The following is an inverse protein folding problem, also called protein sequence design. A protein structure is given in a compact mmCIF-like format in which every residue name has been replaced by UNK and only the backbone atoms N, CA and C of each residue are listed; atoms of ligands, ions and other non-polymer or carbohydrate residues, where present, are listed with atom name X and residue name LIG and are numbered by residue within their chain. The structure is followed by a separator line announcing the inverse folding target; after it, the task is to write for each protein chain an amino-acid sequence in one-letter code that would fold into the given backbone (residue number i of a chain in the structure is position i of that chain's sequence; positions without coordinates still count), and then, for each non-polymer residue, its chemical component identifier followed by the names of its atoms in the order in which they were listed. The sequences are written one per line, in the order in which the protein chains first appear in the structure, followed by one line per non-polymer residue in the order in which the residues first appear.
data_IF_237030144257
#
_entry.id   IF_237030144257
#
_cell.length_a   1.000
_cell.length_b   1.000
_cell.length_c   1.000
_cell.angle_alpha   90.00
_cell.angle_beta   90.00
_cell.angle_gamma   90.00
#
_symmetry.space_group_name_H-M   'P 1'
#
loop_
_entity.id
_entity.type
_entity.pdbx_description
1 polymer ?
#
# COMPACT_ATOMS: atom_id res chain seq x y z
N UNK A 1 -40.96 -36.94 -58.03
CA UNK A 1 -41.43 -37.08 -57.09
C UNK A 1 -41.52 -36.04 -55.76
N UNK A 2 -42.32 -34.88 -55.28
CA UNK A 2 -43.35 -34.80 -54.87
C UNK A 2 -42.28 -35.25 -53.27
N UNK A 3 -42.68 -33.90 -52.43
CA UNK A 3 -43.00 -32.52 -52.20
C UNK A 3 -42.77 -32.27 -50.54
N UNK A 4 -42.62 -31.05 -50.64
CA UNK A 4 -42.20 -29.61 -49.73
C UNK A 4 -43.07 -30.26 -48.62
N UNK A 5 -42.69 -29.80 -47.50
CA UNK A 5 -43.34 -29.20 -46.63
C UNK A 5 -42.75 -27.95 -45.00
N UNK A 6 -42.70 -26.86 -45.15
CA UNK A 6 -42.72 -25.82 -44.39
C UNK A 6 -43.73 -25.90 -43.47
N UNK A 7 -43.66 -25.56 -42.41
CA UNK A 7 -44.83 -25.10 -41.39
C UNK A 7 -43.78 -24.32 -40.12
N UNK A 8 -44.01 -23.34 -40.19
CA UNK A 8 -44.06 -22.78 -38.62
C UNK A 8 -44.42 -22.52 -37.77
N UNK A 9 -44.04 -22.34 -36.23
CA UNK A 9 -44.95 -22.27 -35.41
C UNK A 9 -44.33 -21.14 -34.13
N UNK A 10 -44.36 -19.86 -34.10
CA UNK A 10 -44.33 -19.16 -32.77
C UNK A 10 -44.84 -19.67 -31.53
N UNK A 11 -43.97 -19.63 -30.38
CA UNK A 11 -45.12 -19.47 -29.28
C UNK A 11 -44.17 -18.52 -28.30
N UNK A 12 -44.98 -17.62 -27.83
CA UNK A 12 -44.44 -16.35 -26.37
C UNK A 12 -44.22 -16.78 -25.15
N UNK A 13 -43.57 -16.29 -24.91
CA UNK A 13 -43.21 -15.65 -23.60
C UNK A 13 -44.42 -16.00 -22.30
N UNK A 14 -43.91 -16.39 -21.30
CA UNK A 14 -44.62 -16.67 -20.27
C UNK A 14 -43.48 -16.72 -18.96
N UNK A 15 -43.43 -15.67 -18.36
CA UNK A 15 -43.24 -15.16 -17.03
C UNK A 15 -44.04 -15.84 -15.51
N UNK A 16 -42.89 -16.86 -14.97
CA UNK A 16 -43.45 -17.25 -13.68
C UNK A 16 -42.78 -16.93 -12.88
N UNK A 17 -42.79 -15.85 -11.56
CA UNK A 17 -41.93 -15.53 -11.33
C UNK A 17 -42.87 -16.68 -9.47
N UNK A 18 -41.58 -17.90 -9.45
CA UNK A 18 -41.41 -17.94 -7.76
C UNK A 18 -39.66 -17.91 -7.26
N UNK A 19 -39.65 -16.97 -6.50
CA UNK A 19 -40.00 -17.00 -4.92
C UNK A 19 -39.56 -18.38 -4.30
N UNK A 20 -37.96 -18.51 -4.03
CA UNK A 20 -37.14 -18.45 -3.04
C UNK A 20 -36.35 -17.42 -2.78
N UNK A 21 -37.07 -17.04 -1.52
CA UNK A 21 -36.42 -16.24 -0.56
C UNK A 21 -35.14 -17.09 -0.10
N UNK A 22 -34.16 -16.75 -0.70
CA UNK A 22 -32.61 -17.36 -0.18
C UNK A 22 -32.01 -16.14 0.62
N UNK A 23 -32.84 -16.49 2.08
CA UNK A 23 -32.26 -15.64 3.15
C UNK A 23 -31.56 -16.36 4.35
N UNK A 24 -30.39 -16.09 4.08
CA UNK A 24 -29.61 -16.56 5.58
C UNK A 24 -29.01 -17.80 5.67
N UNK A 25 -28.06 -18.32 5.36
CA UNK A 25 -26.79 -18.97 6.34
C UNK A 25 -25.86 -18.54 5.51
N UNK A 26 -25.13 -17.59 5.64
CA UNK A 26 -23.86 -17.03 5.34
C UNK A 26 -22.82 -17.66 6.70
N UNK A 27 -22.52 -18.58 6.32
CA UNK A 27 -21.57 -19.05 7.57
C UNK A 27 -20.38 -18.19 7.17
N UNK A 28 -20.33 -17.17 8.01
CA UNK A 28 -18.63 -16.00 7.96
C UNK A 28 -17.60 -17.50 8.40
N UNK A 29 -16.76 -17.68 7.61
CA UNK A 29 -15.61 -18.71 7.66
C UNK A 29 -15.60 -18.34 9.19
N UNK A 30 -15.44 -19.20 10.02
CA UNK A 30 -14.04 -19.31 11.22
C UNK A 30 -12.95 -18.46 11.20
N UNK A 31 -11.49 -18.72 9.98
CA UNK A 31 -11.03 -18.41 9.65
C UNK A 31 -11.33 -16.16 9.83
N UNK A 32 -11.99 -16.00 8.89
CA UNK A 32 -12.44 -14.44 9.04
C UNK A 32 -13.03 -13.69 10.39
N UNK A 33 -13.58 -14.65 11.20
CA UNK A 33 -13.88 -13.88 12.29
C UNK A 33 -12.20 -13.72 13.49
N UNK A 34 -11.47 -14.83 13.41
CA UNK A 34 -10.21 -15.40 14.25
C UNK A 34 -9.80 -13.95 13.52
N UNK A 35 -9.04 -13.85 12.17
CA UNK A 35 -8.35 -12.79 11.49
C UNK A 35 -8.61 -11.19 12.19
N UNK A 36 -9.97 -11.35 12.27
CA UNK A 36 -10.13 -9.71 12.51
C UNK A 36 -10.20 -9.48 14.32
N UNK A 37 -10.58 -10.37 14.85
CA UNK A 37 -10.13 -10.51 15.89
C UNK A 37 -8.58 -10.27 16.55
N UNK A 38 -7.95 -11.04 15.70
CA UNK A 38 -6.61 -10.64 15.87
C UNK A 38 -5.55 -9.28 15.65
N UNK A 39 -6.39 -8.71 14.30
CA UNK A 39 -6.15 -7.57 14.12
C UNK A 39 -6.39 -6.47 15.11
N UNK A 40 -8.10 -6.39 15.02
CA UNK A 40 -8.35 -5.31 16.85
C UNK A 40 -7.63 -5.29 17.44
N UNK A 41 -7.37 -6.56 18.18
CA UNK A 41 -6.21 -6.36 19.14
C UNK A 41 -5.32 -6.16 19.04
N UNK A 42 -4.50 -6.35 17.85
CA UNK A 42 -3.15 -5.34 17.40
C UNK A 42 -2.92 -3.95 17.52
N UNK A 43 -4.42 -3.48 17.04
CA UNK A 43 -4.72 -1.88 16.66
C UNK A 43 -5.56 -1.38 17.93
N UNK A 44 -5.65 -2.29 18.72
CA UNK A 44 -5.74 -1.59 20.14
C UNK A 44 -4.92 -1.50 21.23
N UNK A 45 -3.54 -1.90 21.28
CA UNK A 45 -2.45 -2.10 21.91
C UNK A 45 -1.24 -1.31 21.33
N UNK A 46 -0.18 -1.02 22.28
CA UNK A 46 0.99 -0.18 22.02
C UNK A 46 1.44 -1.29 20.78
N UNK A 47 2.49 -0.41 20.25
CA UNK A 47 3.33 -1.08 18.99
C UNK A 47 4.34 -2.03 19.52
N UNK A 48 4.32 -3.18 19.09
CA UNK A 48 5.60 -3.78 20.14
C UNK A 48 6.94 -3.51 19.12
N UNK A 49 7.56 -4.08 20.21
CA UNK A 49 9.16 -3.39 19.58
C UNK A 49 9.72 -4.46 17.86
N UNK A 50 9.85 -3.30 17.36
CA UNK A 50 10.47 -4.06 15.76
C UNK A 50 10.71 -4.87 15.62
N UNK A 51 10.80 -6.39 15.23
CA UNK A 51 11.11 -7.67 14.97
C UNK A 51 11.76 -7.91 13.48
N UNK A 52 12.98 -9.15 13.58
CA UNK A 52 13.71 -9.58 12.70
C UNK A 52 12.67 -10.01 11.35
N UNK A 53 11.26 -10.28 12.23
CA UNK A 53 10.31 -11.12 11.41
C UNK A 53 9.20 -9.90 10.67
N UNK A 54 9.00 -8.71 11.49
CA UNK A 54 8.55 -7.59 10.86
C UNK A 54 9.15 -7.42 9.63
N UNK A 55 10.69 -7.16 9.57
CA UNK A 55 11.79 -7.14 8.39
C UNK A 55 11.55 -7.87 7.77
N UNK A 56 11.24 -8.91 7.80
CA UNK A 56 11.32 -9.77 6.62
C UNK A 56 10.24 -9.89 6.14
N UNK A 57 8.77 -8.82 6.78
CA UNK A 57 7.24 -8.87 5.75
C UNK A 57 7.61 -7.61 5.12
N UNK A 58 8.24 -6.61 5.97
CA UNK A 58 8.39 -5.25 5.17
C UNK A 58 8.66 -5.28 3.71
N UNK A 59 10.21 -6.00 4.10
CA UNK A 59 10.85 -6.43 3.11
C UNK A 59 9.84 -7.00 1.27
N UNK A 60 8.67 -7.34 1.81
CA UNK A 60 8.35 -8.27 0.88
C UNK A 60 7.36 -7.18 -0.04
N UNK A 61 6.61 -5.90 0.60
CA UNK A 61 5.76 -5.31 0.39
C UNK A 61 6.23 -4.37 -1.45
N UNK A 62 4.98 -4.64 -1.58
CA UNK A 62 4.85 -3.80 -3.02
C UNK A 62 4.45 -2.42 -3.00
N UNK A 63 5.03 -1.62 -3.43
CA UNK A 63 4.74 0.08 -3.94
C UNK A 63 4.27 0.17 -4.92
N UNK A 64 3.21 0.95 -5.01
CA UNK A 64 2.26 1.50 -6.09
C UNK A 64 2.17 2.74 -6.29
N UNK A 65 2.00 3.41 -7.32
CA UNK A 65 1.49 4.80 -7.29
C UNK A 65 -0.05 4.98 -7.18
N UNK A 66 -0.40 5.38 -6.15
CA UNK A 66 -2.22 5.53 -5.30
C UNK A 66 -2.35 7.03 -5.78
N UNK A 67 -3.18 6.95 -7.35
CA UNK A 67 -3.51 8.64 -8.40
C UNK A 67 -4.64 9.12 -7.47
N UNK A 68 -4.42 9.20 -6.44
CA UNK A 68 -5.34 9.73 -5.64
C UNK A 68 -5.26 11.08 -5.63
N UNK A 69 -5.53 12.73 -6.09
CA UNK A 69 -5.08 13.58 -6.24
C UNK A 69 -3.87 13.77 -7.43
N UNK A 70 -3.11 14.57 -6.23
CA UNK A 70 -1.31 14.95 -7.09
C UNK A 70 -0.72 13.02 -7.13
N UNK A 71 -1.51 12.14 -6.30
CA UNK A 71 -0.95 10.57 -6.29
C UNK A 71 0.59 10.75 -5.25
N UNK A 72 0.21 9.58 -4.93
CA UNK A 72 1.68 8.92 -3.34
C UNK A 72 2.12 7.90 -3.87
N UNK A 73 3.22 6.99 -3.31
CA UNK A 73 3.19 5.87 -2.91
C UNK A 73 2.35 5.46 -2.27
N UNK A 74 1.91 4.46 -2.32
CA UNK A 74 0.87 3.16 -1.43
C UNK A 74 1.10 2.08 -1.89
N UNK A 75 0.43 1.31 -1.16
CA UNK A 75 0.27 -0.39 -0.88
C UNK A 75 -1.12 -0.50 -1.67
N UNK A 76 -1.09 -1.82 -2.59
CA UNK A 76 -2.49 -2.50 -2.57
C UNK A 76 -3.29 -3.15 -1.24
N UNK A 77 -4.05 -2.80 -0.79
CA UNK A 77 -4.89 -3.53 0.40
C UNK A 77 -4.86 -4.97 0.29
N UNK A 78 -5.53 -5.45 -1.02
CA UNK A 78 -5.89 -6.86 -0.84
C UNK A 78 -4.54 -7.66 -1.48
N UNK A 79 -3.15 -7.03 -2.08
CA UNK A 79 -1.96 -8.14 -2.56
C UNK A 79 -1.05 -7.18 -1.83
N UNK A 80 -0.61 -6.87 -0.51
CA UNK A 80 0.60 -6.23 -0.34
C UNK A 80 1.83 -6.63 -0.45
N UNK A 81 2.09 -8.11 -0.65
CA UNK A 81 3.10 -8.77 -1.37
C UNK A 81 3.25 -8.82 -2.84
N UNK A 82 2.13 -8.79 -3.69
CA UNK A 82 1.50 -9.30 -4.94
C UNK A 82 1.68 -10.78 -5.19
N UNK A 83 1.95 -11.17 -6.39
CA UNK A 83 2.04 -12.25 -6.54
C UNK A 83 0.79 -13.42 -6.61
N UNK A 84 0.49 -14.30 -7.21
CA UNK A 84 -0.47 -15.36 -6.96
C UNK A 84 -0.63 -15.73 -5.53
N UNK A 85 0.02 -16.35 -4.50
CA UNK A 85 -0.44 -16.19 -3.26
C UNK A 85 -0.98 -15.27 -2.74
N UNK A 86 -1.72 -15.69 -1.74
CA UNK A 86 -2.92 -15.04 -0.42
C UNK A 86 -1.43 -14.64 0.11
N UNK A 87 -2.00 -13.25 1.11
CA UNK A 87 -0.94 -12.34 1.24
C UNK A 87 -0.47 -13.62 2.82
N UNK A 88 -1.46 -14.16 3.86
CA UNK A 88 -1.40 -14.67 4.79
C UNK A 88 -0.30 -15.77 4.40
N UNK A 89 -0.51 -16.87 2.97
CA UNK A 89 0.45 -18.03 2.79
C UNK A 89 1.67 -17.36 2.51
N UNK A 90 2.09 -16.38 1.77
CA UNK A 90 3.04 -15.43 1.55
C UNK A 90 3.83 -15.38 2.59
N UNK A 91 2.85 -14.54 4.01
CA UNK A 91 3.68 -14.68 4.92
C UNK A 91 4.35 -15.80 5.79
N UNK A 92 3.23 -16.78 6.34
CA UNK A 92 3.61 -18.22 6.52
C UNK A 92 4.30 -18.86 5.91
N UNK A 93 5.01 -18.87 4.72
CA UNK A 93 6.05 -19.22 4.51
C UNK A 93 7.32 -18.70 4.16
N UNK A 94 7.37 -17.17 4.11
CA UNK A 94 8.67 -16.14 4.29
C UNK A 94 9.10 -16.59 6.28
N UNK A 95 8.15 -16.65 7.09
CA UNK A 95 8.15 -16.68 8.40
C UNK A 95 8.61 -18.26 8.59
N UNK A 96 8.23 -19.20 7.29
CA UNK A 96 8.59 -20.45 8.03
C UNK A 96 7.33 -20.95 9.23
N UNK A 97 6.27 -20.27 9.63
CA UNK A 97 5.60 -20.57 10.46
C UNK A 97 3.95 -20.96 9.22
N UNK A 98 3.61 -22.54 10.61
CA UNK A 98 2.28 -22.60 10.09
C UNK A 98 1.27 -22.28 11.29
N UNK A 99 1.49 -21.09 12.04
CA UNK A 99 0.53 -20.28 13.23
C UNK A 99 -0.05 -19.09 11.91
N UNK A 100 -1.38 -19.60 11.93
CA UNK A 100 -2.26 -18.40 10.92
C UNK A 100 -2.27 -17.41 11.61
N UNK A 101 -2.19 -17.09 13.43
CA UNK A 101 -2.66 -16.30 13.96
C UNK A 101 -1.43 -15.15 14.34
N UNK A 102 -0.05 -16.10 14.42
CA UNK A 102 1.16 -15.32 14.26
C UNK A 102 1.49 -14.71 13.31
N UNK A 103 1.21 -14.96 12.20
CA UNK A 103 1.23 -14.59 10.54
C UNK A 103 0.47 -13.47 10.58
N UNK A 104 -0.95 -13.23 10.80
CA UNK A 104 -1.75 -12.40 10.61
C UNK A 104 -1.33 -11.30 12.05
N UNK A 105 -1.36 -11.30 12.99
CA UNK A 105 -0.48 -10.52 13.67
C UNK A 105 0.51 -9.74 13.79
N UNK A 106 1.42 -10.53 13.25
CA UNK A 106 3.15 -9.65 12.34
C UNK A 106 2.83 -8.89 11.46
N UNK A 107 1.69 -9.34 10.49
CA UNK A 107 1.35 -8.54 9.62
C UNK A 107 0.43 -7.50 9.85
N UNK A 108 -0.31 -7.19 10.84
CA UNK A 108 -1.14 -6.22 10.92
C UNK A 108 -0.07 -5.62 11.79
N UNK A 109 0.93 -5.68 12.43
CA UNK A 109 1.67 -5.01 13.32
C UNK A 109 2.59 -4.04 12.33
N UNK A 110 2.79 -4.75 10.84
CA UNK A 110 4.10 -4.33 9.98
C UNK A 110 3.05 -2.71 9.44
N UNK A 111 1.79 -3.30 9.26
CA UNK A 111 0.71 -1.93 8.82
C UNK A 111 1.00 -0.86 9.90
N UNK A 112 1.19 -0.87 11.08
CA UNK A 112 1.34 -0.40 12.04
C UNK A 112 2.84 1.03 11.85
N UNK A 113 3.77 -0.51 11.86
CA UNK A 113 5.22 -0.05 11.71
C UNK A 113 5.68 0.91 10.86
N UNK A 114 4.92 0.97 9.57
CA UNK A 114 5.44 1.66 7.93
C UNK A 114 5.33 2.79 8.40
N UNK A 115 4.58 3.83 8.68
CA UNK A 115 4.89 5.26 9.10
C UNK A 115 6.19 5.50 9.99
N UNK A 116 6.20 4.63 10.95
CA UNK A 116 7.68 4.76 12.03
C UNK A 116 8.93 4.23 11.21
N UNK A 117 8.72 2.83 10.63
CA UNK A 117 10.41 2.65 9.88
C UNK A 117 10.79 3.82 8.74
N UNK A 118 9.66 4.18 7.50
CA UNK A 118 10.02 4.96 6.72
C UNK A 118 10.56 6.05 7.20
N UNK A 119 10.01 7.02 8.54
CA UNK A 119 10.20 8.56 9.26
C UNK A 119 11.91 8.38 9.72
N UNK A 120 12.37 6.97 9.59
CA UNK A 120 13.55 6.49 10.99
C UNK A 120 14.51 5.56 10.09
N UNK A 121 13.86 4.81 9.01
CA UNK A 121 14.79 4.19 8.20
C UNK A 121 15.88 4.78 7.57
N UNK A 122 17.25 4.30 7.54
CA UNK A 122 18.32 4.88 6.40
C UNK A 122 18.71 3.68 6.08
N UNK A 123 19.40 4.64 4.35
CA UNK A 123 19.91 4.11 3.42
C UNK A 123 20.66 4.53 2.62
N UNK A 124 21.85 4.09 2.12
CA UNK A 124 22.81 4.92 1.98
C UNK A 124 22.38 5.26 0.59
N UNK A 125 22.74 6.54 -0.23
CA UNK A 125 22.62 6.63 -1.75
C UNK A 125 23.58 5.82 -2.64
N UNK A 126 23.18 5.44 -3.99
CA UNK A 126 23.43 4.40 -4.87
C UNK A 126 22.68 3.80 -5.51
N UNK A 127 22.84 3.12 -6.09
CA UNK A 127 22.25 1.55 -7.29
C UNK A 127 21.64 0.85 -6.92
N UNK A 128 20.32 0.60 -6.49
CA UNK A 128 19.68 -0.31 -6.57
C UNK A 128 18.84 -0.98 -7.45
N UNK A 129 18.48 -2.52 -7.54
CA UNK A 129 17.92 -3.16 -8.46
C UNK A 129 16.44 -2.86 -7.85
N UNK A 130 15.61 -2.86 -8.61
CA UNK A 130 14.01 -2.49 -8.58
C UNK A 130 13.39 -4.43 -8.49
N UNK A 131 12.65 -4.41 -8.43
CA UNK A 131 11.43 -5.69 -8.71
C UNK A 131 11.40 -5.73 -9.58
N UNK A 132 11.52 -7.33 -10.11
CA UNK A 132 11.20 -7.35 -12.22
C UNK A 132 9.73 -6.70 -12.30
N UNK A 133 9.10 -6.89 -11.47
CA UNK A 133 7.49 -6.30 -11.66
C UNK A 133 7.14 -4.92 -11.16
N UNK A 134 7.77 -3.92 -10.52
CA UNK A 134 8.15 -3.15 -10.29
C UNK A 134 7.37 -2.03 -11.37
N UNK A 135 7.20 -1.99 -12.17
CA UNK A 135 6.80 -1.46 -13.31
C UNK A 135 6.84 -1.52 -14.41
N UNK A 136 6.32 -1.40 -15.70
CA UNK A 136 6.19 -1.41 -16.98
C UNK A 136 7.88 -1.42 -17.39
N UNK A 137 8.55 -1.06 -16.80
CA UNK A 137 10.29 -1.04 -17.36
C UNK A 137 10.82 -2.49 -17.37
N UNK A 138 11.79 -2.51 -17.62
CA UNK A 138 12.37 -3.94 -17.85
C UNK A 138 12.67 -4.88 -17.00
N UNK A 139 13.14 -6.11 -16.71
CA UNK A 139 13.41 -6.63 -15.61
C UNK A 139 14.86 -6.34 -14.97
N UNK A 140 15.20 -5.61 -15.49
CA UNK A 140 16.97 -5.17 -14.79
C UNK A 140 16.81 -3.86 -14.70
N UNK A 141 15.49 -3.15 -14.34
CA UNK A 141 15.52 -2.03 -14.26
C UNK A 141 16.02 -1.55 -12.63
N UNK A 142 16.97 -0.60 -12.83
CA UNK A 142 17.78 -0.09 -11.67
C UNK A 142 17.36 1.16 -11.06
N UNK A 143 16.99 1.71 -9.79
CA UNK A 143 16.72 2.80 -9.18
C UNK A 143 18.19 3.86 -8.78
N UNK A 144 18.31 5.00 -9.14
CA UNK A 144 19.37 5.64 -7.94
C UNK A 144 18.63 6.39 -7.07
N UNK A 145 18.84 6.15 -6.20
CA UNK A 145 18.48 5.90 -4.65
C UNK A 145 19.21 7.48 -4.39
N UNK A 146 19.08 8.47 -3.69
CA UNK A 146 19.43 9.90 -4.02
C UNK A 146 19.33 10.27 -2.06
N UNK A 147 19.97 11.35 -1.44
CA UNK A 147 19.54 12.01 -0.36
C UNK A 147 18.12 12.54 -0.10
N UNK A 148 17.93 12.87 -1.20
CA UNK A 148 16.80 14.21 -1.85
C UNK A 148 15.45 13.10 -1.47
N UNK A 149 15.46 11.71 -1.72
CA UNK A 149 14.36 10.63 -1.67
C UNK A 149 14.37 10.45 -0.61
N UNK A 150 15.35 10.13 0.29
CA UNK A 150 15.04 9.79 1.63
C UNK A 150 14.59 11.18 2.53
N UNK A 151 14.96 11.91 2.40
CA UNK A 151 14.94 13.02 3.33
C UNK A 151 13.29 13.60 2.58
N UNK A 152 12.33 13.53 1.65
CA UNK A 152 11.51 13.37 1.53
C UNK A 152 10.59 12.14 1.85
N UNK A 153 10.94 11.10 1.85
CA UNK A 153 9.99 9.76 2.81
C UNK A 153 10.17 10.54 3.90
N UNK A 154 11.24 10.62 4.51
CA UNK A 154 11.24 10.84 6.06
C UNK A 154 10.28 12.20 6.31
N UNK A 155 9.88 13.21 5.51
CA UNK A 155 8.94 14.05 5.49
C UNK A 155 7.42 13.69 5.56
N UNK A 156 7.35 12.36 4.81
CA UNK A 156 6.24 12.05 4.24
C UNK A 156 4.89 12.11 5.53
N UNK A 157 3.79 12.88 4.73
CA UNK A 157 2.46 12.42 5.85
C UNK A 157 1.43 11.28 5.03
N UNK A 158 1.36 10.59 6.57
CA UNK A 158 0.32 9.57 6.42
C UNK A 158 -1.21 9.61 6.61
N UNK A 159 -1.46 8.55 6.10
CA UNK A 159 -2.97 8.23 6.42
C UNK A 159 -2.67 7.07 6.79
N UNK A 160 -3.28 6.98 7.92
CA UNK A 160 -3.02 5.34 8.76
C UNK A 160 -4.68 5.22 9.78
N UNK A 161 -4.52 4.09 9.40
CA UNK A 161 -5.87 3.46 10.05
C UNK A 161 -5.73 3.55 11.46
N UNK A 162 -6.67 4.12 12.11
CA UNK A 162 -6.90 4.20 12.90
C UNK A 162 -7.75 3.11 13.81
N UNK A 163 -8.00 2.96 15.42
CA UNK A 163 -9.11 2.24 16.07
C UNK A 163 -10.78 2.38 15.65
N UNK A 164 -10.55 3.60 14.96
CA UNK A 164 -12.14 4.13 14.87
C UNK A 164 -12.72 3.99 13.44
N UNK A 165 -11.45 3.52 12.30
CA UNK A 165 -11.36 2.91 11.25
C UNK A 165 -11.56 2.04 11.12
N UNK A 166 -10.80 0.74 11.87
CA UNK A 166 -10.78 -0.17 11.99
C UNK A 166 -12.00 -0.79 11.39
N UNK A 167 -13.19 -0.44 11.94
CA UNK A 167 -14.01 -1.82 11.79
C UNK A 167 -14.80 -1.53 10.21
N UNK A 168 -14.46 -0.09 9.68
CA UNK A 168 -15.11 0.14 8.10
C UNK A 168 -14.18 -0.73 7.29
N UNK A 169 -13.03 -0.49 7.58
CA UNK A 169 -11.69 -1.32 6.71
C UNK A 169 -12.09 -2.55 6.97
N UNK A 170 -12.14 -3.69 7.65
CA UNK A 170 -12.53 -4.80 7.80
C UNK A 170 -13.99 -5.17 7.72
N UNK A 171 -14.56 -4.48 6.89
CA UNK A 171 -16.06 -4.51 6.66
C UNK A 171 -16.47 -5.37 5.16
N UNK A 172 -15.14 -4.06 4.92
CA UNK A 172 -15.03 -4.42 3.28
C UNK A 172 -14.09 -5.93 2.47
N UNK A 173 -14.09 -6.47 3.21
CA UNK A 173 -13.82 -7.98 3.20
C UNK A 173 -15.04 -9.03 2.68
N UNK A 174 -14.91 -8.97 1.40
CA UNK A 174 -16.06 -9.45 0.37
C UNK A 174 -15.31 -10.86 0.10
N UNK A 175 -16.38 -12.07 0.12
CA UNK A 175 -16.33 -13.65 -0.40
C UNK A 175 -14.95 -14.30 -0.28
N UNK A 176 -14.35 -13.92 0.79
CA UNK A 176 -12.91 -14.72 1.38
C UNK A 176 -11.74 -13.59 0.80
N UNK A 177 -11.65 -12.63 0.72
CA UNK A 177 -10.75 -11.65 0.12
C UNK A 177 -10.06 -10.96 1.46
N UNK A 178 -9.23 -11.09 2.02
CA UNK A 178 -8.89 -10.44 3.35
C UNK A 178 -8.26 -8.60 2.47
N UNK A 179 -8.24 -7.96 3.63
CA UNK A 179 -8.21 -6.44 3.34
C UNK A 179 -7.13 -6.39 4.61
N UNK A 180 -6.01 -5.64 4.33
CA UNK A 180 -5.07 -5.23 5.27
C UNK A 180 -4.97 -4.17 5.35
N UNK A 181 -5.20 -3.20 6.79
CA UNK A 181 -5.80 -1.77 7.25
C UNK A 181 -4.40 -1.41 7.20
N UNK A 182 -3.49 -0.89 5.84
CA UNK A 182 -2.35 -0.30 5.10
C UNK A 182 -2.32 1.50 5.21
N UNK A 183 -1.45 2.10 5.99
CA UNK A 183 -1.34 2.92 5.86
C UNK A 183 -1.24 3.61 4.65
N UNK A 184 -1.09 4.85 4.13
CA UNK A 184 -0.52 5.21 2.52
C UNK A 184 -0.11 6.84 2.89
N UNK A 185 0.48 7.46 1.84
CA UNK A 185 1.55 8.27 1.95
C UNK A 185 -0.08 9.50 1.29
N UNK A 186 -0.64 10.89 1.70
CA UNK A 186 -1.31 11.17 1.79
C UNK A 186 -1.19 12.01 0.24
N UNK A 187 -1.78 11.43 -0.70
CA UNK A 187 -1.65 12.05 -2.08
C UNK A 187 -2.22 13.11 -2.94
N UNK A 188 -3.13 13.85 -1.34
CA UNK A 188 -3.50 15.91 -1.68
C UNK A 188 -2.29 15.80 -1.28
N UNK A 189 -1.85 15.91 0.13
CA UNK A 189 -0.78 16.75 0.90
C UNK A 189 0.54 16.02 1.47
N UNK A 190 1.43 15.36 0.45
CA UNK A 190 2.09 14.34 1.00
C UNK A 190 3.23 14.87 1.99
N UNK A 191 3.73 16.10 1.99
CA UNK A 191 4.52 16.53 2.70
C UNK A 191 4.68 18.34 3.05
N UNK A 192 3.29 18.41 3.79
CA UNK A 192 2.83 19.45 4.70
C UNK A 192 1.25 19.73 4.22
N UNK A 193 0.55 21.21 4.20
CA UNK A 193 -0.37 21.53 4.74
C UNK A 193 -1.05 21.99 3.23
N UNK A 194 0.28 22.58 2.53
CA UNK A 194 -0.17 23.31 0.52
C UNK A 194 -1.00 22.57 -0.21
N UNK A 195 -1.83 23.29 -1.16
CA UNK A 195 -2.52 22.45 -2.05
C UNK A 195 -1.62 22.23 -3.06
N UNK A 196 -0.17 23.13 -3.37
CA UNK A 196 1.00 23.07 -3.90
C UNK A 196 2.16 22.19 -3.41
N UNK A 197 2.06 20.90 -3.69
CA UNK A 197 3.21 19.70 -2.74
C UNK A 197 4.78 20.21 -2.91
N UNK A 198 4.80 20.98 -4.70
CA UNK A 198 6.49 21.34 -4.66
C UNK A 198 7.26 22.20 -3.79
N UNK A 199 6.06 23.28 -3.23
CA UNK A 199 6.56 24.19 -1.64
C UNK A 199 7.01 23.74 -0.95
N UNK A 200 6.21 23.05 -0.03
CA UNK A 200 6.66 21.92 0.81
C UNK A 200 7.92 21.34 0.28
N UNK A 201 7.60 20.35 -0.35
CA UNK A 201 9.27 19.48 -1.11
C UNK A 201 10.24 20.68 -0.89
N UNK A 202 10.09 21.94 -1.58
CA UNK A 202 11.25 22.99 -1.43
C UNK A 202 11.93 22.97 -0.45
N UNK A 203 10.91 23.71 0.75
CA UNK A 203 10.90 23.90 2.21
C UNK A 203 11.83 23.02 3.10
N UNK A 204 11.62 21.31 2.74
CA UNK A 204 11.83 20.38 3.34
C UNK A 204 13.65 20.01 2.97
N UNK A 205 13.95 20.44 1.51
CA UNK A 205 15.03 20.07 0.65
C UNK A 205 15.91 21.21 1.12
N UNK A 206 15.52 22.14 1.76
CA UNK A 206 16.58 23.62 2.26
C UNK A 206 16.64 24.62 0.89
N UNK A 207 15.82 24.17 -0.24
CA UNK A 207 15.92 25.02 -1.55
C UNK A 207 14.47 26.02 -1.51
N UNK A 208 14.09 27.06 -0.39
CA UNK A 208 12.76 27.63 -1.09
C UNK A 208 12.72 28.27 -2.16
N UNK A 209 11.14 28.04 -2.50
CA UNK A 209 10.81 29.46 -3.31
C UNK A 209 11.10 30.65 -3.43
N UNK A 210 11.61 31.31 -3.77
CA UNK A 210 11.47 32.98 -3.70
C UNK A 210 10.42 33.74 -3.89
N UNK A 211 10.04 34.81 -3.47
CA UNK A 211 8.73 35.40 -3.21
C UNK A 211 8.85 36.85 -3.90
N UNK A 212 8.00 37.78 -4.78
CA UNK A 212 7.48 38.38 -5.33
C UNK A 212 7.45 39.93 -4.03
N UNK A 213 7.63 41.42 -3.96
CA UNK A 213 7.08 42.27 -3.56
C UNK A 213 6.04 42.10 -2.44
N UNK A 214 4.62 41.20 -3.19
CA UNK A 214 3.43 41.39 -2.32
C UNK A 214 3.48 39.95 -1.86
N UNK A 215 4.37 39.48 -1.63
CA UNK A 215 4.93 38.33 -1.07
C UNK A 215 4.42 36.88 -1.95
N UNK A 216 4.04 36.64 -2.80
CA UNK A 216 3.71 35.50 -3.58
C UNK A 216 4.84 34.68 -3.94
N UNK A 217 4.35 33.36 -4.28
CA UNK A 217 5.91 32.41 -4.55
C UNK A 217 5.77 32.68 -5.91
N UNK A 218 7.23 32.93 -6.44
CA UNK A 218 7.48 33.12 -8.00
C UNK A 218 7.86 31.96 -8.17
N UNK A 219 7.81 30.83 -9.15
CA UNK A 219 7.46 29.34 -9.53
C UNK A 219 7.98 29.44 -10.99
N UNK A 220 9.83 29.38 -11.03
CA UNK A 220 10.27 28.37 -12.54
C UNK A 220 9.85 27.60 -12.64
N UNK A 221 9.47 27.39 -13.95
CA UNK A 221 8.75 26.16 -14.32
C UNK A 221 9.99 25.01 -14.28
N UNK A 222 11.40 25.13 -14.44
CA UNK A 222 12.43 24.04 -14.53
C UNK A 222 12.12 23.43 -13.21
N UNK A 223 11.81 24.48 -11.80
CA UNK A 223 12.18 23.68 -10.41
C UNK A 223 11.01 23.21 -10.13
N UNK A 224 10.03 23.46 -10.69
CA UNK A 224 8.21 22.65 -10.79
C UNK A 224 8.18 21.62 -10.93
N UNK A 225 9.10 21.35 -12.85
CA UNK A 225 8.64 20.15 -12.96
C UNK A 225 10.39 19.72 -12.35
N UNK A 226 11.28 19.47 -11.68
CA UNK A 226 12.42 18.94 -11.35
C UNK A 226 11.52 18.16 -10.25
N UNK A 227 11.11 19.27 -9.33
CA UNK A 227 10.55 18.54 -7.95
C UNK A 227 9.40 17.74 -8.49
N UNK A 228 8.40 18.12 -9.27
CA UNK A 228 7.34 17.12 -9.97
C UNK A 228 8.02 15.80 -10.17
N UNK A 229 9.18 15.74 -10.71
CA UNK A 229 9.61 14.51 -10.85
C UNK A 229 10.31 13.79 -9.73
N UNK A 230 11.34 14.42 -8.81
CA UNK A 230 11.18 14.26 -7.70
C UNK A 230 10.11 13.31 -6.95
N UNK A 231 9.35 13.70 -6.43
CA UNK A 231 8.13 13.28 -6.35
C UNK A 231 7.48 11.73 -6.73
N UNK A 232 7.85 11.95 -7.84
CA UNK A 232 6.92 10.69 -8.76
C UNK A 232 8.25 9.44 -8.31
N UNK A 233 9.22 10.11 -8.35
CA UNK A 233 10.47 9.20 -7.95
C UNK A 233 10.18 8.26 -6.65
N UNK A 234 9.63 9.40 -5.50
CA UNK A 234 9.31 8.49 -4.44
C UNK A 234 8.67 6.93 -4.41
N UNK A 235 8.07 6.84 -5.18
CA UNK A 235 7.41 5.18 -5.72
C UNK A 235 8.31 4.24 -5.41
N UNK A 236 9.34 4.36 -6.26
CA UNK A 236 11.07 3.70 -6.27
C UNK A 236 11.67 3.88 -5.32
N UNK A 237 11.48 5.05 -4.77
CA UNK A 237 12.32 4.98 -3.57
C UNK A 237 12.09 4.63 -2.09
N UNK A 238 10.83 4.79 -1.83
CA UNK A 238 9.95 3.89 -1.07
C UNK A 238 9.97 2.47 -0.93
N UNK A 239 10.07 1.63 -2.39
CA UNK A 239 9.95 0.43 -2.75
C UNK A 239 11.73 0.04 -2.36
N UNK A 240 12.48 0.67 -2.63
CA UNK A 240 14.11 0.63 -2.22
C UNK A 240 14.34 0.75 -0.52
N UNK A 241 13.71 1.52 -0.40
CA UNK A 241 14.30 2.15 1.38
C UNK A 241 13.09 0.47 1.96
N UNK A 242 12.30 0.39 1.50
CA UNK A 242 11.28 -0.82 2.59
C UNK A 242 12.31 -2.66 2.30
N UNK A 243 13.00 -2.59 0.72
CA UNK A 243 13.77 -3.84 0.54
C UNK A 243 15.13 -3.73 1.47
N UNK A 244 15.37 -2.22 1.38
CA UNK A 244 17.02 -2.36 2.07
C UNK A 244 17.15 -1.60 2.74
N UNK A 245 16.49 -0.53 3.67
CA UNK A 245 16.26 0.13 4.70
C UNK A 245 16.99 -0.58 6.39
N UNK A 246 17.33 -0.08 6.66
CA UNK A 246 18.08 -0.06 8.14
C UNK A 246 17.12 0.74 9.32
N UNK A 247 16.67 -0.05 10.08
CA UNK A 247 15.69 0.64 11.13
C UNK A 247 16.51 1.12 12.01
N UNK A 248 16.31 2.63 12.31
CA UNK A 248 16.83 3.14 13.76
C UNK A 248 16.91 2.29 15.12
N UNK A 249 17.67 1.88 15.53
CA UNK A 249 17.67 1.14 17.27
C UNK A 249 17.81 0.05 17.03
N UNK A 250 17.73 -0.52 16.35
CA UNK A 250 17.77 -2.26 16.28
C UNK A 250 19.76 -2.40 15.96
N UNK A 251 20.41 -2.18 17.51
CA UNK A 251 21.58 -3.51 17.82
C UNK A 251 21.72 -4.40 17.06
N UNK A 252 22.78 -4.26 15.59
CA UNK A 252 22.99 -5.24 15.25
C UNK A 252 22.92 -6.61 15.95
N UNK A 253 22.08 -7.66 15.88
CA UNK A 253 22.29 -9.06 16.53
C UNK A 253 23.27 -9.70 15.04
N UNK A 254 24.53 -9.62 15.63
CA UNK A 254 25.71 -10.37 15.06
C UNK A 254 25.40 -11.77 14.72
N UNK A 255 25.45 -12.10 13.47
CA UNK A 255 25.78 -13.59 12.64
C UNK A 255 25.23 -14.59 13.84
#
# INVERSE_FOLDING_TARGET
MKRRLLISTLSTLAVAATGSLSWSWLRKRPGSTERRSVIQTVFSQALPPLSAQHLQLIRLLRVQWMPIESGAPGFDPVQPFGGDLSTLDTAQQVLRSHDPALSTRLLAEVCLWLPEFVANATLAPGRYALPPDFSDQAPDSSFDFRPEHLTLLHAALWREVGTDDLPYVLAEEEDGQAIWPLPYIDGKRPYGDRSYYQIDMADILGKPYARNAQGQYILPPQKDEALKQLHLQTQAALQILLMHGTPSGIRSLAT
#
